data_IF_985227618132
#
_entry.id   IF_985227618132
#
_cell.length_a   1.000
_cell.length_b   1.000
_cell.length_c   1.000
_cell.angle_alpha   90.00
_cell.angle_beta   90.00
_cell.angle_gamma   90.00
#
_symmetry.space_group_name_H-M   'P 1'
#
loop_
_entity.id
_entity.type
_entity.pdbx_description
1 polymer ?
#
# COMPACT_ATOMS: atom_id res chain seq x y z
N UNK A 1 -12.61 -102.78 -15.72
CA UNK A 1 -13.06 -101.67 -16.28
C UNK A 1 -11.91 -100.78 -15.88
N UNK A 2 -10.83 -100.14 -16.77
CA UNK A 2 -9.48 -99.69 -16.78
C UNK A 2 -9.75 -98.31 -16.72
N UNK A 3 -9.23 -98.40 -15.33
CA UNK A 3 -8.40 -96.47 -15.39
C UNK A 3 -7.56 -95.89 -15.97
N UNK A 4 -7.68 -94.82 -16.68
CA UNK A 4 -6.68 -94.45 -17.44
C UNK A 4 -6.09 -93.14 -16.47
N UNK A 5 -4.98 -93.66 -15.83
CA UNK A 5 -3.89 -92.31 -14.99
C UNK A 5 -3.70 -91.59 -15.88
N UNK A 6 -3.70 -90.11 -15.94
CA UNK A 6 -3.37 -88.82 -16.92
C UNK A 6 -2.38 -88.65 -16.34
N UNK A 7 -0.51 -88.51 -16.52
CA UNK A 7 0.24 -88.29 -16.46
C UNK A 7 0.47 -86.37 -17.01
N UNK A 8 0.15 -85.52 -15.70
CA UNK A 8 0.50 -84.38 -16.20
C UNK A 8 2.05 -84.10 -15.83
N UNK A 9 2.48 -83.90 -17.18
CA UNK A 9 3.93 -83.47 -16.84
C UNK A 9 3.91 -81.76 -16.43
N UNK A 10 4.16 -81.25 -15.66
CA UNK A 10 4.49 -80.00 -15.28
C UNK A 10 6.31 -79.51 -15.41
N UNK A 11 5.60 -79.13 -16.81
CA UNK A 11 7.23 -78.34 -17.68
C UNK A 11 7.79 -77.38 -16.45
N UNK A 12 8.59 -77.13 -15.39
CA UNK A 12 8.98 -76.18 -14.88
C UNK A 12 9.97 -75.27 -15.50
N UNK A 13 9.19 -74.13 -15.92
CA UNK A 13 10.22 -73.06 -16.69
C UNK A 13 11.80 -72.95 -15.72
N UNK A 14 12.49 -73.74 -16.37
CA UNK A 14 13.53 -73.16 -15.24
C UNK A 14 14.27 -71.76 -15.94
N UNK A 15 14.42 -71.24 -14.67
CA UNK A 15 15.20 -69.85 -14.81
C UNK A 15 16.78 -70.25 -15.41
N UNK A 16 17.04 -69.93 -16.86
CA UNK A 16 18.54 -69.88 -17.19
C UNK A 16 18.98 -69.23 -16.42
N UNK A 17 20.00 -69.10 -15.91
CA UNK A 17 20.87 -68.13 -15.28
C UNK A 17 21.29 -67.17 -16.10
N UNK A 18 21.24 -65.82 -15.48
CA UNK A 18 22.08 -65.37 -16.86
C UNK A 18 23.16 -65.67 -17.34
N UNK A 19 23.42 -65.40 -18.81
CA UNK A 19 24.88 -65.73 -19.25
C UNK A 19 25.86 -64.95 -19.03
N UNK A 20 25.38 -63.46 -18.37
CA UNK A 20 26.20 -62.17 -18.56
C UNK A 20 25.93 -61.92 -17.01
N UNK A 21 26.98 -61.85 -16.92
CA UNK A 21 27.29 -60.87 -15.18
C UNK A 21 28.33 -60.27 -15.03
N UNK A 22 27.86 -58.41 -14.31
CA UNK A 22 28.80 -57.59 -14.39
C UNK A 22 29.65 -57.62 -13.28
N UNK A 23 30.94 -57.20 -12.95
CA UNK A 23 32.46 -57.12 -12.28
C UNK A 23 32.86 -55.89 -12.47
N UNK A 24 32.81 -55.21 -10.85
CA UNK A 24 33.92 -53.75 -10.81
C UNK A 24 35.10 -54.54 -11.22
N UNK A 25 36.27 -53.43 -11.37
CA UNK A 25 37.65 -54.22 -11.67
C UNK A 25 38.27 -53.05 -10.77
N UNK A 26 38.88 -54.02 -9.97
CA UNK A 26 39.74 -52.96 -8.72
C UNK A 26 41.25 -53.71 -9.09
N UNK A 27 42.04 -52.82 -9.27
CA UNK A 27 43.73 -53.47 -9.42
C UNK A 27 43.31 -54.21 -10.32
N UNK A 28 42.84 -54.29 -11.53
CA UNK A 28 43.12 -55.06 -12.35
C UNK A 28 42.52 -56.50 -12.12
N UNK A 29 41.60 -56.69 -11.07
CA UNK A 29 40.79 -57.85 -10.68
C UNK A 29 39.47 -57.60 -10.33
N UNK A 30 38.76 -58.46 -11.04
CA UNK A 30 37.29 -59.05 -10.58
C UNK A 30 36.84 -58.77 -9.61
N UNK A 31 36.40 -57.69 -8.73
CA UNK A 31 35.75 -57.71 -7.79
C UNK A 31 34.39 -58.20 -7.37
N UNK A 32 34.22 -59.32 -6.62
CA UNK A 32 32.74 -59.80 -6.38
C UNK A 32 32.11 -58.49 -5.88
N UNK A 33 30.52 -58.72 -6.46
CA UNK A 33 29.35 -57.82 -6.35
C UNK A 33 28.43 -58.88 -5.67
N UNK A 34 27.98 -58.51 -4.16
CA UNK A 34 27.17 -59.17 -3.69
C UNK A 34 25.71 -58.92 -4.00
N UNK A 35 25.54 -57.49 -4.83
CA UNK A 35 24.08 -57.51 -4.86
C UNK A 35 23.94 -56.58 -6.23
N UNK A 36 24.86 -56.45 -7.01
CA UNK A 36 24.26 -55.71 -8.32
C UNK A 36 24.18 -54.71 -8.33
N UNK A 37 24.37 -53.57 -7.29
CA UNK A 37 24.71 -52.33 -7.17
C UNK A 37 25.77 -51.66 -6.92
N UNK A 38 26.56 -50.79 -7.71
CA UNK A 38 27.44 -49.84 -7.80
C UNK A 38 27.40 -48.55 -7.54
N UNK A 39 28.09 -48.17 -6.46
CA UNK A 39 27.84 -46.77 -6.11
C UNK A 39 29.48 -45.92 -6.95
N UNK A 40 28.69 -44.75 -7.44
CA UNK A 40 29.63 -43.68 -8.19
C UNK A 40 29.98 -42.85 -6.95
N UNK A 41 29.53 -42.57 -5.76
CA UNK A 41 29.56 -41.99 -4.46
C UNK A 41 28.84 -40.54 -5.23
N UNK A 42 29.16 -39.57 -4.40
CA UNK A 42 29.22 -37.81 -4.39
C UNK A 42 30.02 -37.12 -5.66
N UNK A 43 29.12 -36.28 -6.12
CA UNK A 43 30.39 -35.99 -7.24
C UNK A 43 29.29 -34.07 -7.73
N UNK A 44 30.26 -33.27 -7.45
CA UNK A 44 29.78 -31.76 -7.85
C UNK A 44 29.01 -31.66 -9.48
N UNK A 45 28.12 -31.29 -9.57
CA UNK A 45 27.05 -31.15 -10.90
C UNK A 45 28.38 -30.29 -12.35
N UNK A 46 28.64 -31.52 -13.14
CA UNK A 46 29.31 -30.86 -13.64
C UNK A 46 30.76 -31.82 -13.87
N UNK A 47 31.24 -32.13 -12.93
CA UNK A 47 32.69 -33.50 -12.66
C UNK A 47 31.99 -34.88 -13.09
N UNK A 48 32.57 -35.86 -13.71
CA UNK A 48 32.68 -36.65 -13.75
C UNK A 48 33.48 -37.74 -12.94
N UNK A 49 33.20 -39.20 -12.98
CA UNK A 49 33.95 -40.43 -12.33
C UNK A 49 33.79 -41.39 -13.30
N UNK A 50 34.51 -41.82 -13.77
CA UNK A 50 34.65 -43.44 -14.33
C UNK A 50 34.89 -44.45 -13.74
N UNK A 51 34.36 -45.47 -13.60
CA UNK A 51 34.46 -46.99 -12.83
C UNK A 51 34.47 -48.10 -14.22
N UNK A 52 35.98 -48.91 -14.27
CA UNK A 52 35.70 -49.89 -15.30
C UNK A 52 34.84 -51.37 -14.62
N UNK A 53 34.42 -51.73 -15.77
CA UNK A 53 34.01 -53.26 -14.94
C UNK A 53 34.07 -54.40 -16.64
N UNK A 54 34.04 -55.39 -16.18
CA UNK A 54 34.16 -56.52 -17.13
C UNK A 54 33.02 -57.02 -16.69
N UNK A 55 31.89 -57.50 -18.29
CA UNK A 55 30.82 -57.98 -19.04
C UNK A 55 31.42 -58.98 -18.70
N UNK A 56 31.44 -60.11 -17.99
CA UNK A 56 31.82 -61.68 -18.23
C UNK A 56 30.80 -62.41 -18.48
N UNK A 57 30.78 -63.82 -19.72
CA UNK A 57 30.60 -64.46 -20.48
C UNK A 57 30.72 -65.42 -19.09
N UNK A 58 29.45 -66.08 -17.79
CA UNK A 58 29.92 -66.79 -17.60
C UNK A 58 28.91 -68.30 -17.46
N UNK A 59 28.74 -68.33 -19.09
CA UNK A 59 28.32 -69.55 -19.59
C UNK A 59 29.13 -70.64 -20.70
N UNK A 60 28.55 -70.58 -21.54
CA UNK A 60 28.93 -71.21 -23.10
C UNK A 60 29.04 -70.04 -23.92
N UNK A 61 29.52 -70.47 -24.86
CA UNK A 61 29.73 -69.21 -25.93
C UNK A 61 28.61 -68.20 -26.39
N UNK A 62 28.29 -67.23 -26.48
CA UNK A 62 27.45 -66.18 -26.28
C UNK A 62 27.45 -65.50 -27.19
N UNK A 63 26.10 -64.92 -27.69
CA UNK A 63 26.29 -63.18 -28.75
C UNK A 63 25.70 -62.46 -27.28
N UNK A 64 26.57 -61.64 -27.47
CA UNK A 64 25.95 -60.13 -26.44
C UNK A 64 25.53 -59.33 -28.02
N UNK A 65 24.13 -58.94 -28.14
CA UNK A 65 23.16 -58.72 -29.06
C UNK A 65 22.88 -57.07 -28.91
N UNK A 66 22.83 -57.06 -27.34
CA UNK A 66 22.00 -55.83 -27.13
C UNK A 66 22.28 -55.04 -25.57
N UNK A 67 22.75 -53.82 -25.42
CA UNK A 67 23.53 -53.43 -24.28
C UNK A 67 23.28 -52.04 -24.02
N UNK A 68 22.84 -51.77 -23.21
CA UNK A 68 22.07 -50.99 -22.93
C UNK A 68 22.43 -50.18 -21.55
N UNK A 69 22.30 -49.02 -21.07
CA UNK A 69 22.31 -48.13 -20.15
C UNK A 69 21.20 -46.74 -20.45
N UNK A 70 20.94 -46.88 -18.70
CA UNK A 70 19.52 -46.21 -19.06
C UNK A 70 20.07 -45.06 -18.03
N UNK A 71 19.31 -43.76 -17.71
CA UNK A 71 19.65 -42.68 -17.00
C UNK A 71 20.69 -42.16 -17.62
N UNK A 72 19.94 -40.79 -17.28
CA UNK A 72 20.76 -39.04 -18.44
C UNK A 72 22.24 -38.85 -17.75
N UNK A 73 22.26 -39.39 -16.55
CA UNK A 73 24.03 -39.08 -15.88
C UNK A 73 24.97 -39.96 -15.90
N UNK A 74 24.48 -40.85 -17.07
CA UNK A 74 25.38 -42.21 -16.81
C UNK A 74 25.52 -42.28 -18.20
N UNK A 75 26.89 -42.58 -19.26
CA UNK A 75 27.31 -43.10 -20.09
C UNK A 75 28.19 -44.14 -20.02
N UNK A 76 28.69 -44.78 -21.48
CA UNK A 76 29.61 -45.49 -21.83
C UNK A 76 30.85 -44.46 -22.59
N UNK A 77 32.14 -44.42 -21.97
CA UNK A 77 33.63 -43.91 -22.41
C UNK A 77 34.22 -44.83 -22.23
N UNK A 78 34.92 -45.02 -23.35
CA UNK A 78 34.76 -44.88 -24.85
C UNK A 78 33.18 -45.61 -25.03
N UNK A 79 32.66 -45.69 -25.96
CA UNK A 79 31.66 -46.10 -26.45
C UNK A 79 31.26 -47.31 -26.64
N UNK A 80 30.05 -48.53 -26.08
CA UNK A 80 30.67 -50.01 -25.84
C UNK A 80 31.07 -50.54 -27.60
N UNK A 81 31.86 -51.18 -27.38
CA UNK A 81 31.81 -52.43 -28.70
C UNK A 81 31.24 -52.61 -29.77
N UNK A 82 31.12 -52.64 -30.59
CA UNK A 82 30.01 -53.12 -32.01
C UNK A 82 29.35 -54.06 -31.97
N UNK A 83 27.70 -54.06 -32.11
CA UNK A 83 27.03 -55.36 -31.59
C UNK A 83 26.73 -56.12 -32.86
N UNK A 84 26.13 -56.86 -33.28
CA UNK A 84 26.33 -57.89 -32.01
C UNK A 84 28.06 -58.64 -31.99
N UNK A 85 28.02 -59.10 -30.89
CA UNK A 85 29.54 -59.53 -30.88
C UNK A 85 29.47 -61.51 -29.96
N UNK A 86 30.57 -62.24 -30.34
CA UNK A 86 30.05 -63.39 -29.68
C UNK A 86 31.46 -62.94 -28.84
N UNK A 87 31.06 -63.30 -27.31
CA UNK A 87 31.50 -63.69 -26.13
C UNK A 87 31.94 -64.69 -25.86
N UNK A 88 33.56 -65.26 -26.22
CA UNK A 88 33.26 -67.06 -25.96
C UNK A 88 33.06 -67.41 -24.20
N UNK A 89 33.07 -68.23 -23.86
CA UNK A 89 32.93 -69.00 -22.48
C UNK A 89 34.04 -68.59 -21.72
N UNK A 90 33.78 -67.78 -20.54
CA UNK A 90 34.90 -67.56 -19.30
C UNK A 90 35.55 -66.21 -19.66
N UNK A 91 35.23 -65.66 -21.31
CA UNK A 91 36.03 -64.45 -21.12
C UNK A 91 34.84 -62.79 -21.10
N UNK A 92 35.09 -62.02 -20.98
CA UNK A 92 35.12 -60.68 -20.71
C UNK A 92 35.24 -59.19 -21.55
N UNK A 93 34.04 -58.53 -21.83
CA UNK A 93 34.03 -57.35 -22.95
C UNK A 93 34.12 -56.37 -21.27
N UNK A 94 35.09 -55.39 -21.90
CA UNK A 94 35.59 -54.46 -21.12
C UNK A 94 34.44 -53.03 -21.42
N UNK A 95 34.00 -52.71 -20.45
CA UNK A 95 33.03 -51.65 -19.91
C UNK A 95 33.87 -50.34 -18.96
N UNK A 96 33.46 -49.02 -19.57
CA UNK A 96 33.88 -48.29 -18.66
C UNK A 96 32.48 -47.02 -18.47
N UNK A 97 31.98 -47.59 -17.91
CA UNK A 97 31.13 -46.65 -17.32
C UNK A 97 31.18 -45.08 -16.47
N UNK A 98 30.60 -43.92 -16.94
CA UNK A 98 31.05 -42.42 -16.13
C UNK A 98 29.71 -42.31 -15.59
N UNK A 99 30.06 -41.71 -14.32
CA UNK A 99 28.88 -40.92 -14.21
C UNK A 99 29.09 -39.71 -13.83
N UNK A 100 28.33 -38.86 -14.44
CA UNK A 100 28.60 -37.19 -14.75
C UNK A 100 27.11 -36.11 -14.57
N UNK A 101 27.16 -36.06 -13.10
CA UNK A 101 25.90 -35.49 -12.47
C UNK A 101 25.79 -34.33 -13.37
N UNK A 102 23.99 -34.05 -14.33
CA UNK A 102 23.65 -32.89 -14.45
C UNK A 102 23.39 -31.68 -13.56
N UNK A 103 22.41 -32.36 -12.97
CA UNK A 103 21.82 -31.44 -11.75
C UNK A 103 22.01 -32.58 -10.43
N UNK A 104 22.01 -31.26 -9.20
CA UNK A 104 21.87 -31.74 -8.05
C UNK A 104 21.01 -32.57 -7.72
N UNK A 105 21.31 -33.75 -6.57
CA UNK A 105 20.31 -34.73 -6.16
C UNK A 105 20.73 -36.13 -6.80
N UNK A 106 19.90 -37.70 -6.36
CA UNK A 106 20.43 -38.72 -6.53
C UNK A 106 20.00 -38.62 -7.82
N UNK A 107 20.99 -39.57 -8.38
CA UNK A 107 20.69 -40.46 -10.21
C UNK A 107 20.90 -42.37 -10.02
N UNK A 108 20.21 -42.34 -10.79
CA UNK A 108 20.13 -44.00 -10.90
C UNK A 108 20.07 -44.25 -12.44
N UNK A 109 20.48 -45.72 -12.40
CA UNK A 109 21.29 -46.06 -13.89
C UNK A 109 20.85 -47.41 -14.10
N UNK A 110 20.31 -48.69 -14.83
CA UNK A 110 20.24 -49.91 -15.40
C UNK A 110 21.07 -50.29 -16.25
N UNK A 111 22.23 -50.96 -16.26
CA UNK A 111 22.82 -52.04 -17.11
C UNK A 111 21.95 -53.19 -17.51
N UNK A 112 21.64 -52.84 -18.91
CA UNK A 112 20.64 -54.30 -19.47
C UNK A 112 21.20 -54.91 -20.42
N UNK A 113 21.63 -55.76 -20.56
CA UNK A 113 21.93 -56.63 -21.78
C UNK A 113 21.36 -57.91 -22.47
N UNK A 114 21.15 -57.84 -23.25
CA UNK A 114 20.37 -58.62 -24.34
C UNK A 114 18.94 -59.63 -23.40
N UNK A 115 18.39 -57.81 -23.10
CA UNK A 115 17.00 -57.55 -22.56
C UNK A 115 17.11 -57.84 -21.09
N UNK A 116 18.30 -58.25 -20.16
CA UNK A 116 18.56 -58.84 -18.75
C UNK A 116 18.81 -57.73 -18.09
N UNK A 117 18.33 -56.64 -17.10
CA UNK A 117 18.77 -56.22 -15.75
C UNK A 117 20.20 -57.06 -15.32
N UNK A 118 21.78 -56.47 -15.54
CA UNK A 118 22.42 -57.16 -14.74
C UNK A 118 23.18 -56.27 -13.76
N UNK A 119 22.99 -54.92 -13.69
CA UNK A 119 23.03 -54.09 -12.20
C UNK A 119 22.58 -52.81 -12.52
N UNK A 120 22.43 -52.17 -11.08
CA UNK A 120 22.31 -50.99 -11.15
C UNK A 120 23.23 -50.28 -10.61
N UNK A 121 22.97 -48.72 -11.06
CA UNK A 121 24.00 -47.91 -10.69
C UNK A 121 23.56 -47.01 -9.84
N UNK A 122 24.06 -46.36 -8.46
CA UNK A 122 23.75 -45.36 -8.54
C UNK A 122 24.74 -44.48 -8.09
N UNK A 123 24.52 -42.73 -7.55
CA UNK A 123 25.24 -41.33 -7.46
C UNK A 123 24.42 -40.26 -6.71
N UNK A 124 25.54 -39.60 -6.75
CA UNK A 124 24.54 -38.26 -6.21
C UNK A 124 25.16 -36.94 -6.80
N UNK A 125 24.46 -36.29 -7.60
CA UNK A 125 24.54 -34.74 -7.78
C UNK A 125 25.17 -33.78 -6.55
N UNK A 126 26.00 -33.36 -6.49
CA UNK A 126 26.13 -32.15 -5.62
C UNK A 126 25.80 -30.83 -5.85
N UNK A 127 25.12 -29.59 -5.69
CA UNK A 127 25.90 -28.35 -6.32
C UNK A 127 26.94 -27.48 -6.29
N UNK A 128 27.76 -27.67 -7.30
CA UNK A 128 29.31 -26.83 -7.01
C UNK A 128 28.91 -25.70 -6.22
N UNK A 129 28.08 -25.23 -6.02
CA UNK A 129 27.61 -23.91 -5.15
C UNK A 129 26.51 -23.54 -3.79
N UNK A 130 26.90 -23.99 -2.92
CA UNK A 130 25.48 -23.99 -1.41
C UNK A 130 25.46 -22.51 -1.55
N UNK A 131 24.29 -21.78 -1.92
CA UNK A 131 23.82 -20.72 -0.92
C UNK A 131 22.93 -20.65 0.29
N UNK A 132 23.48 -19.52 1.07
CA UNK A 132 22.80 -19.12 2.27
C UNK A 132 23.05 -17.89 3.20
N UNK A 133 21.80 -18.17 4.10
CA UNK A 133 22.08 -16.57 4.84
C UNK A 133 23.20 -16.42 5.67
N UNK A 134 23.76 -15.32 5.94
CA UNK A 134 24.78 -14.92 6.68
C UNK A 134 25.17 -15.65 8.13
N UNK A 135 24.21 -15.85 8.51
CA UNK A 135 24.17 -17.06 9.95
C UNK A 135 24.40 -18.32 9.60
N UNK A 136 24.59 -18.45 8.49
CA UNK A 136 24.43 -20.08 8.21
C UNK A 136 23.40 -20.99 7.72
N UNK A 137 21.97 -20.41 8.06
CA UNK A 137 20.46 -20.76 7.79
C UNK A 137 20.24 -21.02 6.34
N UNK A 138 19.41 -21.56 5.91
CA UNK A 138 19.13 -21.90 4.46
C UNK A 138 18.17 -20.25 4.26
N UNK A 139 18.38 -20.13 2.85
CA UNK A 139 17.57 -18.91 2.12
C UNK A 139 16.10 -18.96 2.17
N UNK A 140 15.22 -18.14 2.50
CA UNK A 140 13.83 -18.73 2.49
C UNK A 140 13.33 -18.55 1.33
N UNK A 141 12.30 -19.57 1.30
CA UNK A 141 11.64 -19.59 -0.27
C UNK A 141 10.00 -19.63 -0.41
N UNK A 142 9.65 -17.96 -0.52
CA UNK A 142 10.45 -16.69 -1.47
C UNK A 142 11.47 -16.20 0.02
N UNK A 143 12.20 -14.94 -0.71
CA UNK A 143 12.60 -14.06 -0.19
C UNK A 143 11.40 -12.55 0.14
N UNK A 144 11.08 -12.44 1.06
CA UNK A 144 10.10 -11.54 1.34
C UNK A 144 10.66 -10.23 1.89
N UNK A 145 10.91 -9.34 1.27
CA UNK A 145 11.20 -7.85 0.93
C UNK A 145 10.37 -7.01 2.15
N UNK A 146 8.76 -7.71 2.48
CA UNK A 146 7.83 -6.82 3.07
C UNK A 146 7.74 -5.99 1.88
N UNK A 147 6.91 -4.41 2.51
CA UNK A 147 6.42 -3.67 2.53
C UNK A 147 7.05 -2.62 2.49
N UNK A 148 7.72 -2.39 1.52
CA UNK A 148 8.78 -1.01 1.02
C UNK A 148 8.56 0.26 0.30
N UNK A 149 8.65 1.49 0.94
CA UNK A 149 8.22 2.43 0.35
C UNK A 149 8.93 2.69 -0.95
N UNK A 150 7.95 3.43 -1.75
CA UNK A 150 8.83 3.46 -3.19
C UNK A 150 9.92 4.57 -3.05
N UNK A 151 11.31 3.86 -3.56
CA UNK A 151 12.54 4.37 -3.73
C UNK A 151 13.40 4.22 -2.62
N UNK A 152 12.44 3.71 -1.55
CA UNK A 152 13.81 3.40 -0.18
C UNK A 152 13.83 1.83 -0.85
N UNK A 153 15.09 1.14 -0.13
CA UNK A 153 15.81 0.16 -0.12
C UNK A 153 15.39 -0.90 1.66
N UNK A 154 15.55 -2.31 0.95
CA UNK A 154 15.22 -3.17 1.77
C UNK A 154 16.32 -4.37 1.17
N UNK A 155 16.71 -5.22 1.50
CA UNK A 155 18.10 -5.86 1.40
C UNK A 155 17.97 -6.84 2.44
N UNK A 156 18.30 -7.92 1.23
CA UNK A 156 19.00 -9.75 2.30
C UNK A 156 20.47 -9.65 1.85
N UNK A 157 21.33 -10.15 2.56
CA UNK A 157 22.07 -10.75 2.47
C UNK A 157 22.51 -12.23 2.47
N UNK A 158 23.28 -12.35 1.46
CA UNK A 158 23.38 -14.39 1.38
C UNK A 158 24.84 -14.22 1.05
N UNK A 159 25.29 -15.60 1.45
CA UNK A 159 26.77 -16.40 1.35
C UNK A 159 26.60 -17.22 0.21
N UNK A 160 27.11 -17.20 -0.80
CA UNK A 160 27.90 -17.97 -1.65
C UNK A 160 29.07 -18.64 -1.57
N UNK A 161 29.30 -20.02 -1.57
CA UNK A 161 29.95 -20.60 -0.87
C UNK A 161 30.55 -22.04 -2.05
N UNK A 162 31.72 -21.99 -2.47
CA UNK A 162 32.49 -23.19 -3.24
C UNK A 162 32.72 -24.65 -2.93
N UNK A 163 32.17 -25.76 -2.48
CA UNK A 163 31.99 -26.71 -1.63
C UNK A 163 32.98 -27.42 -2.71
N UNK A 164 34.02 -27.09 -3.71
CA UNK A 164 34.98 -28.04 -4.66
C UNK A 164 36.09 -27.96 -4.85
N UNK A 165 36.51 -28.27 -5.14
CA UNK A 165 38.16 -28.55 -4.89
C UNK A 165 38.61 -28.01 -5.88
N UNK A 166 38.10 -26.74 -6.95
CA UNK A 166 38.52 -26.19 -7.65
C UNK A 166 37.75 -24.91 -8.22
N UNK A 167 38.31 -24.07 -9.09
CA UNK A 167 37.33 -22.47 -8.74
C UNK A 167 36.34 -23.09 -9.87
N UNK A 168 35.14 -21.77 -9.54
CA UNK A 168 34.16 -22.20 -10.27
C UNK A 168 33.21 -20.81 -11.01
N UNK A 169 33.06 -20.75 -12.00
CA UNK A 169 32.27 -19.62 -12.17
C UNK A 169 30.83 -19.39 -11.80
N UNK A 170 30.60 -18.39 -10.86
CA UNK A 170 29.18 -17.98 -10.46
C UNK A 170 28.81 -16.93 -11.46
N UNK A 171 27.10 -17.63 -12.43
CA UNK A 171 26.57 -16.52 -13.09
C UNK A 171 25.44 -15.83 -11.87
N UNK A 172 25.32 -14.42 -11.53
CA UNK A 172 24.23 -14.16 -11.12
C UNK A 172 23.38 -12.90 -11.63
N UNK A 173 22.02 -13.35 -11.61
CA UNK A 173 20.92 -12.22 -12.38
C UNK A 173 19.67 -12.16 -11.24
N UNK A 174 18.83 -10.91 -11.94
CA UNK A 174 17.44 -10.86 -11.36
C UNK A 174 16.66 -10.60 -12.20
N UNK A 175 15.66 -11.22 -12.62
CA UNK A 175 14.40 -11.54 -13.77
C UNK A 175 13.96 -9.66 -13.61
N UNK A 176 13.99 -8.73 -13.00
CA UNK A 176 13.32 -7.47 -12.94
C UNK A 176 14.57 -6.37 -12.10
N UNK A 177 14.08 -5.17 -12.28
CA UNK A 177 14.76 -3.91 -11.76
C UNK A 177 15.03 -3.38 -11.12
N UNK A 178 14.14 -4.10 -10.27
CA UNK A 178 13.14 -3.47 -9.41
C UNK A 178 13.82 -4.20 -8.33
N UNK A 179 14.83 -5.36 -8.51
CA UNK A 179 15.41 -6.24 -7.28
C UNK A 179 16.62 -6.65 -8.48
N UNK A 180 17.90 -5.66 -7.73
CA UNK A 180 19.17 -6.01 -7.72
C UNK A 180 20.45 -7.11 -7.14
N UNK A 181 21.29 -6.96 -7.41
CA UNK A 181 22.86 -7.07 -6.42
C UNK A 181 23.54 -6.43 -6.19
N UNK A 182 24.05 -6.35 -4.96
CA UNK A 182 25.78 -5.98 -4.86
C UNK A 182 26.41 -7.07 -4.21
N UNK A 183 28.21 -7.06 -5.34
CA UNK A 183 28.18 -6.01 -6.46
C UNK A 183 27.08 -6.42 -7.80
N UNK A 184 27.47 -5.58 -8.14
CA UNK A 184 26.48 -5.46 -9.58
C UNK A 184 27.16 -6.23 -10.82
N UNK A 185 27.87 -7.30 -10.68
CA UNK A 185 28.45 -8.09 -11.29
C UNK A 185 27.88 -9.58 -11.40
N UNK A 186 27.17 -9.77 -12.89
CA UNK A 186 26.70 -10.61 -13.75
C UNK A 186 27.61 -12.02 -13.24
N UNK A 187 29.03 -12.18 -13.42
CA UNK A 187 29.60 -12.74 -13.44
C UNK A 187 30.99 -12.97 -12.13
N UNK A 188 31.36 -13.63 -12.11
CA UNK A 188 32.31 -13.66 -11.42
C UNK A 188 32.94 -15.01 -10.93
N UNK A 189 34.44 -15.45 -10.59
CA UNK A 189 35.39 -16.72 -10.53
C UNK A 189 35.46 -16.67 -8.92
N UNK A 190 35.15 -17.90 -8.12
CA UNK A 190 35.01 -18.06 -6.52
C UNK A 190 35.97 -19.23 -6.80
N UNK A 191 36.95 -19.03 -5.82
CA UNK A 191 38.15 -20.48 -5.79
C UNK A 191 37.47 -21.46 -4.97
N UNK A 192 38.39 -22.58 -4.95
CA UNK A 192 38.05 -23.42 -4.31
C UNK A 192 37.72 -23.65 -2.85
N UNK A 193 36.98 -23.73 -2.27
CA UNK A 193 36.71 -23.22 -0.83
C UNK A 193 35.85 -21.88 -0.33
N UNK A 194 36.42 -21.52 -1.15
CA UNK A 194 36.01 -19.57 -1.14
C UNK A 194 34.80 -19.41 -0.70
N UNK A 195 34.28 -18.27 -0.09
CA UNK A 195 32.97 -17.88 0.02
C UNK A 195 32.45 -16.39 -0.39
N UNK A 196 31.53 -15.80 -1.18
CA UNK A 196 31.20 -14.19 -1.17
C UNK A 196 30.16 -14.08 -1.01
N UNK A 197 29.93 -12.41 -0.05
CA UNK A 197 28.72 -12.68 0.26
C UNK A 197 28.28 -11.14 -1.15
N UNK A 198 26.67 -11.54 -1.07
CA UNK A 198 26.08 -11.04 -2.30
C UNK A 198 24.92 -10.05 -1.61
N UNK A 199 24.77 -9.17 -1.48
CA UNK A 199 23.53 -8.50 -1.22
C UNK A 199 22.59 -8.22 -1.97
N UNK A 200 20.87 -8.85 -2.09
CA UNK A 200 19.73 -8.72 -2.93
C UNK A 200 19.33 -6.99 -2.03
N UNK A 201 18.96 -6.16 -3.30
CA UNK A 201 18.31 -4.96 -2.84
C UNK A 201 16.90 -5.03 -3.55
N UNK A 202 15.98 -4.83 -2.80
CA UNK A 202 14.52 -4.20 -3.06
C UNK A 202 14.15 -2.92 -3.31
N UNK A 203 14.01 -2.31 -4.63
CA UNK A 203 13.73 -0.70 -4.48
C UNK A 203 12.62 -0.40 -5.59
N UNK A 204 11.44 -0.74 -4.87
CA UNK A 204 10.10 -0.29 -5.54
C UNK A 204 9.93 0.66 -6.32
N UNK A 205 9.52 0.91 -7.73
CA UNK A 205 9.63 1.92 -7.93
C UNK A 205 7.67 2.18 -8.17
N UNK A 206 7.12 1.54 -8.23
CA UNK A 206 5.54 1.58 -8.37
C UNK A 206 5.12 0.77 -6.90
N UNK A 207 3.73 0.70 -6.68
CA UNK A 207 3.12 0.30 -5.65
C UNK A 207 2.26 -1.29 -5.93
N UNK A 208 2.27 -1.62 -4.83
CA UNK A 208 1.20 -3.37 -4.92
C UNK A 208 2.66 -4.44 -5.12
N UNK A 209 2.56 -5.40 -5.26
CA UNK A 209 3.31 -6.43 -4.70
C UNK A 209 4.13 -6.82 -6.37
N UNK A 210 5.58 -6.99 -5.58
CA UNK A 210 6.46 -7.39 -6.76
C UNK A 210 6.92 -8.73 -7.08
N UNK A 211 6.90 -9.45 -7.71
CA UNK A 211 8.14 -10.61 -8.01
C UNK A 211 9.39 -10.24 -8.96
N UNK A 212 10.24 -11.68 -8.64
CA UNK A 212 11.21 -11.84 -9.26
C UNK A 212 11.99 -13.13 -9.44
N UNK A 213 12.61 -13.44 -9.82
CA UNK A 213 13.80 -15.08 -9.17
C UNK A 213 14.98 -14.28 -9.34
N UNK A 214 16.05 -14.50 -8.69
CA UNK A 214 17.34 -14.36 -8.43
C UNK A 214 17.99 -16.02 -8.53
N UNK A 215 19.01 -15.34 -9.85
CA UNK A 215 19.66 -16.83 -10.18
C UNK A 215 20.77 -16.72 -9.83
N UNK A 216 21.32 -18.19 -9.51
CA UNK A 216 22.67 -18.23 -9.66
C UNK A 216 22.90 -19.80 -10.00
N UNK A 217 23.96 -19.65 -11.06
CA UNK A 217 23.86 -20.60 -11.99
C UNK A 217 22.38 -21.21 -12.41
N UNK A 218 22.35 -22.79 -11.76
CA UNK A 218 21.14 -22.98 -12.14
C UNK A 218 20.50 -23.06 -10.81
N UNK A 219 20.46 -22.76 -9.56
CA UNK A 219 19.83 -22.26 -8.77
C UNK A 219 19.00 -21.01 -8.99
N UNK A 220 17.62 -21.26 -8.19
CA UNK A 220 16.79 -20.16 -8.65
C UNK A 220 16.09 -20.12 -7.23
N UNK A 221 16.22 -18.60 -6.52
CA UNK A 221 15.56 -18.36 -5.40
C UNK A 221 14.15 -17.07 -5.67
N UNK A 222 13.06 -17.38 -5.52
CA UNK A 222 11.76 -16.83 -5.84
C UNK A 222 11.81 -15.01 -4.60
N UNK A 223 11.82 -14.05 -5.40
CA UNK A 223 12.18 -12.86 -4.53
C UNK A 223 10.45 -12.26 -4.56
N UNK A 224 10.44 -11.50 -3.60
CA UNK A 224 8.62 -11.38 -3.19
C UNK A 224 9.07 -9.73 -2.81
N UNK A 225 8.28 -8.77 -2.70
CA UNK A 225 7.67 -7.64 -1.76
C UNK A 225 6.67 -6.64 -2.18
N UNK A 226 5.98 -5.77 -1.51
CA UNK A 226 5.29 -4.90 -1.74
C UNK A 226 5.83 -3.71 -1.71
N UNK A 227 5.63 -3.04 -3.09
CA UNK A 227 6.05 -1.18 -3.06
C UNK A 227 4.36 -0.56 -2.41
N UNK A 228 5.02 0.27 -1.32
CA UNK A 228 3.93 1.48 -0.53
C UNK A 228 4.44 2.35 -0.93
N UNK A 229 2.94 3.51 -1.37
CA UNK A 229 3.49 5.04 -1.40
C UNK A 229 3.99 5.38 0.18
N UNK A 230 5.05 6.73 -0.29
CA UNK A 230 5.23 6.92 0.81
C UNK A 230 3.86 7.68 1.24
N UNK A 231 4.32 8.37 2.84
CA UNK A 231 3.20 9.06 3.61
C UNK A 231 3.32 10.36 3.12
N UNK A 232 1.97 10.55 3.50
CA UNK A 232 1.91 11.97 2.83
C UNK A 232 2.56 13.23 4.27
N UNK A 233 3.03 14.47 3.80
CA UNK A 233 3.63 15.17 4.62
C UNK A 233 2.44 15.58 5.37
N UNK A 234 3.27 16.69 6.86
CA UNK A 234 2.08 16.94 7.49
C UNK A 234 1.30 18.12 6.87
N UNK A 235 0.06 18.24 6.59
CA UNK A 235 -1.02 19.05 6.40
C UNK A 235 -1.03 20.28 7.52
N UNK A 236 -0.55 22.02 7.55
CA UNK A 236 -0.91 22.85 7.85
C UNK A 236 -1.65 24.04 7.39
N UNK A 237 -3.07 24.03 8.38
CA UNK A 237 -3.61 25.16 8.26
C UNK A 237 -3.16 26.87 8.07
N UNK A 238 -3.53 27.36 6.67
CA UNK A 238 -2.82 29.06 6.55
C UNK A 238 -4.57 29.61 6.46
N UNK A 239 -4.29 30.92 7.05
CA UNK A 239 -5.66 31.89 6.57
C UNK A 239 -4.99 33.01 6.21
N UNK A 240 -6.03 33.78 5.71
CA UNK A 240 -5.35 34.99 4.66
C UNK A 240 -5.88 36.05 5.86
N UNK A 241 -6.40 35.89 7.67
CA UNK A 241 -6.59 36.91 8.57
C UNK A 241 -6.46 35.78 9.58
N UNK A 242 -5.60 36.53 10.49
CA UNK A 242 -5.69 36.15 12.39
C UNK A 242 -6.79 36.20 12.94
N UNK A 243 -7.77 36.96 12.65
CA UNK A 243 -9.01 36.93 13.30
C UNK A 243 -10.07 37.01 12.42
N UNK A 244 -11.29 36.98 12.65
CA UNK A 244 -12.36 36.79 12.12
C UNK A 244 -13.45 37.46 12.94
N UNK A 245 -14.57 38.29 12.57
CA UNK A 245 -16.04 38.78 13.29
C UNK A 245 -16.91 38.01 12.56
N UNK A 246 -17.94 38.00 13.51
CA UNK A 246 -19.32 37.83 12.23
C UNK A 246 -19.49 37.92 11.45
N UNK A 247 -20.61 37.60 10.49
CA UNK A 247 -20.68 37.68 8.97
C UNK A 247 -19.59 38.01 8.45
N UNK A 248 -18.56 37.12 8.34
CA UNK A 248 -17.17 37.30 7.55
C UNK A 248 -16.58 36.76 6.93
N UNK A 249 -16.32 36.45 5.15
CA UNK A 249 -15.60 35.36 4.61
C UNK A 249 -14.12 35.27 4.82
N UNK A 250 -13.51 34.55 4.84
CA UNK A 250 -12.06 33.82 4.80
C UNK A 250 -11.57 33.11 3.87
N UNK A 251 -10.49 33.46 3.77
CA UNK A 251 -10.08 32.02 2.82
C UNK A 251 -8.93 30.89 3.67
N UNK A 252 -9.13 30.04 3.17
CA UNK A 252 -7.98 28.51 4.13
C UNK A 252 -6.86 27.97 3.25
N UNK A 253 -6.50 27.95 3.28
CA UNK A 253 -5.09 27.07 2.53
C UNK A 253 -4.53 26.14 3.13
N UNK A 254 -4.25 24.98 2.94
CA UNK A 254 -3.50 23.53 3.24
C UNK A 254 -2.40 23.91 2.54
N UNK A 255 -1.16 24.36 3.88
CA UNK A 255 0.30 24.01 3.08
C UNK A 255 0.68 22.83 3.68
N UNK A 256 1.94 21.97 2.70
CA UNK A 256 2.69 20.44 3.64
C UNK A 256 3.85 21.44 3.90
N UNK A 257 4.25 20.42 4.79
CA UNK A 257 5.59 20.83 5.66
C UNK A 257 6.62 20.12 4.51
N UNK A 258 6.64 19.81 3.50
CA UNK A 258 7.78 19.15 2.84
C UNK A 258 6.55 19.11 1.23
N UNK A 259 7.49 18.44 -0.25
CA UNK A 259 6.55 18.11 -1.07
C UNK A 259 6.08 16.69 -1.00
N UNK A 260 5.15 16.42 -1.60
CA UNK A 260 4.07 15.42 -1.43
C UNK A 260 5.22 14.33 -2.77
N UNK A 261 5.54 12.91 -2.00
CA UNK A 261 5.88 12.00 -2.63
C UNK A 261 4.74 10.83 -3.19
N UNK A 262 3.03 10.99 -2.73
CA UNK A 262 2.12 10.36 -3.26
C UNK A 262 0.96 11.52 -3.62
N UNK A 263 0.44 10.97 -4.69
CA UNK A 263 -0.98 11.73 -4.97
C UNK A 263 -1.80 11.15 -4.27
N UNK A 264 -3.20 11.74 -3.53
CA UNK A 264 -4.49 11.96 -3.02
C UNK A 264 -5.25 12.71 -2.81
N UNK A 265 -6.48 12.45 -1.98
CA UNK A 265 -7.04 13.70 -1.53
C UNK A 265 -7.03 13.68 0.11
N UNK A 266 -7.42 14.87 0.61
CA UNK A 266 -7.48 14.79 2.16
C UNK A 266 -8.76 15.80 2.37
N UNK A 267 -9.07 16.23 3.51
CA UNK A 267 -10.30 17.17 3.69
C UNK A 267 -10.33 18.15 4.74
N UNK A 268 -11.15 19.61 4.31
CA UNK A 268 -10.90 20.12 5.60
C UNK A 268 -12.64 20.24 6.15
N UNK A 269 -12.74 20.10 7.61
CA UNK A 269 -13.93 20.24 7.81
C UNK A 269 -13.78 21.30 9.07
N UNK A 270 -15.34 21.88 9.13
CA UNK A 270 -15.30 23.16 9.99
C UNK A 270 -16.50 22.22 11.35
N UNK A 271 -16.14 22.46 12.32
CA UNK A 271 -16.93 22.29 13.56
C UNK A 271 -16.99 23.83 14.16
N UNK A 272 -18.23 23.64 14.86
CA UNK A 272 -18.51 24.83 15.41
C UNK A 272 -19.30 24.56 16.72
N UNK A 273 -18.55 25.74 17.88
CA UNK A 273 -19.05 25.34 19.31
C UNK A 273 -19.01 26.52 20.07
N UNK A 274 -20.77 27.22 19.91
CA UNK A 274 -21.56 28.60 19.80
C UNK A 274 -20.85 28.73 21.65
N UNK A 275 -20.84 30.02 21.90
CA UNK A 275 -20.42 31.07 22.98
C UNK A 275 -21.80 30.70 24.58
N UNK A 276 -22.69 30.42 23.69
CA UNK A 276 -23.81 29.90 24.50
C UNK A 276 -24.29 28.66 24.14
N UNK A 277 -23.79 27.40 24.78
CA UNK A 277 -24.37 26.43 25.07
C UNK A 277 -26.10 26.14 24.61
N UNK A 278 -27.05 26.96 24.49
CA UNK A 278 -28.56 26.38 24.27
C UNK A 278 -28.23 26.97 22.92
N UNK A 279 -27.59 27.71 21.64
CA UNK A 279 -27.72 28.38 21.13
C UNK A 279 -27.48 27.05 19.74
N UNK A 280 -28.76 27.28 19.16
CA UNK A 280 -28.85 25.90 17.79
C UNK A 280 -27.93 26.13 16.91
N UNK A 281 -27.30 25.57 15.88
CA UNK A 281 -26.58 25.41 14.96
C UNK A 281 -26.44 26.58 13.79
N UNK A 282 -25.90 27.57 13.68
CA UNK A 282 -25.40 28.32 12.75
C UNK A 282 -25.31 27.79 11.20
N UNK A 283 -26.10 27.18 10.43
CA UNK A 283 -25.89 26.67 8.83
C UNK A 283 -25.06 27.73 7.80
N UNK A 284 -24.77 29.21 8.33
CA UNK A 284 -24.11 30.19 7.44
C UNK A 284 -22.51 29.74 7.65
N UNK A 285 -21.89 29.00 8.85
CA UNK A 285 -21.35 28.58 9.19
C UNK A 285 -20.35 27.35 8.13
N UNK A 286 -20.16 27.97 7.14
CA UNK A 286 -20.02 26.77 5.86
C UNK A 286 -18.78 27.36 4.95
N UNK A 287 -18.44 26.51 4.05
CA UNK A 287 -17.64 26.43 2.74
C UNK A 287 -18.90 26.92 1.58
N UNK A 288 -18.10 28.36 1.06
CA UNK A 288 -18.76 28.54 -0.30
C UNK A 288 -18.99 27.91 -1.64
N UNK A 289 -18.24 27.07 -2.01
CA UNK A 289 -17.88 26.29 -2.83
C UNK A 289 -18.73 25.07 -2.79
N UNK A 290 -18.87 24.82 -0.90
CA UNK A 290 -19.48 23.16 -1.24
C UNK A 290 -21.27 23.37 -0.72
N UNK A 291 -21.29 25.00 -0.19
CA UNK A 291 -22.79 24.93 1.21
C UNK A 291 -22.71 23.99 1.94
N UNK A 292 -21.16 23.54 2.56
CA UNK A 292 -21.22 22.22 3.36
C UNK A 292 -20.19 22.90 4.74
N UNK A 293 -19.99 22.23 5.50
CA UNK A 293 -19.06 22.28 6.62
C UNK A 293 -17.56 21.26 6.07
N UNK A 294 -17.89 20.98 5.17
CA UNK A 294 -16.55 20.08 4.56
C UNK A 294 -16.35 20.35 3.13
N UNK A 295 -15.15 20.59 2.94
CA UNK A 295 -14.41 20.54 1.49
C UNK A 295 -13.38 19.91 1.20
N UNK A 296 -13.26 19.36 0.65
CA UNK A 296 -12.47 18.25 -0.38
C UNK A 296 -10.93 19.06 -1.26
N UNK A 297 -9.61 18.32 -1.11
CA UNK A 297 -8.99 19.25 -1.63
C UNK A 297 -7.52 18.03 -2.21
N UNK A 298 -7.25 17.84 -3.16
CA UNK A 298 -6.26 17.26 -4.11
C UNK A 298 -4.47 17.66 -3.70
N UNK A 299 -3.94 16.42 -3.18
CA UNK A 299 -2.38 16.36 -3.39
C UNK A 299 -2.01 15.56 -4.84
N UNK A 300 -0.55 16.23 -5.68
CA UNK A 300 -0.18 15.90 -6.20
C UNK A 300 1.07 15.20 -6.14
N UNK A 301 2.07 14.88 -6.41
CA UNK A 301 3.38 14.67 -6.43
C UNK A 301 4.51 15.39 -6.42
N UNK A 302 5.20 16.26 -5.73
CA UNK A 302 5.80 17.51 -5.85
C UNK A 302 5.45 18.37 -5.46
N UNK A 303 3.75 18.29 -5.08
CA UNK A 303 2.71 19.14 -4.40
C UNK A 303 3.24 20.08 -2.94
N UNK A 304 3.17 20.95 -2.78
CA UNK A 304 3.30 22.10 -1.28
C UNK A 304 2.59 22.28 -1.08
N UNK A 305 1.22 22.45 -1.49
CA UNK A 305 0.03 22.96 -1.49
C UNK A 305 -1.20 22.14 -1.71
N UNK A 306 -2.13 22.07 -1.26
CA UNK A 306 -3.27 21.15 -1.50
C UNK A 306 -4.05 22.27 -2.44
N UNK A 307 -5.05 21.30 -3.63
CA UNK A 307 -5.54 21.88 -4.07
C UNK A 307 -7.18 21.57 -4.08
N UNK A 308 -7.70 22.87 -4.16
CA UNK A 308 -9.61 23.07 -3.94
C UNK A 308 -10.29 23.20 -5.29
N UNK A 309 -10.51 21.60 -5.98
CA UNK A 309 -10.48 22.17 -7.75
C UNK A 309 -9.61 22.96 -8.66
N UNK A 310 -9.60 24.17 -9.01
CA UNK A 310 -9.18 24.90 -9.86
C UNK A 310 -7.73 25.73 -8.77
N UNK A 311 -8.12 25.87 -7.48
CA UNK A 311 -7.54 26.66 -6.74
C UNK A 311 -6.68 26.43 -5.78
N UNK A 312 -6.01 26.95 -5.09
CA UNK A 312 -5.10 26.38 -3.78
C UNK A 312 -5.90 26.60 -2.62
N UNK A 313 -7.06 27.57 -2.30
CA UNK A 313 -7.82 27.91 -1.48
C UNK A 313 -8.75 27.89 -1.39
N UNK A 314 -9.51 27.48 -0.25
CA UNK A 314 -11.12 27.38 -0.46
C UNK A 314 -11.49 29.05 0.65
N UNK A 315 -12.93 29.15 -0.08
CA UNK A 315 -13.49 30.02 0.83
C UNK A 315 -14.92 30.07 1.75
N UNK A 316 -15.02 30.22 3.48
CA UNK A 316 -15.24 30.32 3.89
C UNK A 316 -15.86 31.38 4.60
N UNK A 317 -17.19 31.29 5.17
CA UNK A 317 -18.18 32.16 6.32
C UNK A 317 -18.59 31.73 7.38
N UNK A 318 -18.37 33.11 8.30
CA UNK A 318 -17.87 32.78 9.52
C UNK A 318 -19.52 32.57 10.00
N UNK A 319 -20.21 32.73 10.07
CA UNK A 319 -21.84 33.27 10.25
C UNK A 319 -22.31 34.23 11.48
N UNK A 320 -23.54 34.53 11.63
CA UNK A 320 -23.54 35.34 12.42
C UNK A 320 -23.92 35.07 13.90
N UNK A 321 -23.24 33.93 14.52
CA UNK A 321 -23.02 33.54 15.88
C UNK A 321 -22.10 33.52 16.54
N UNK A 322 -21.43 34.16 17.70
CA UNK A 322 -20.74 34.15 18.05
C UNK A 322 -20.23 33.19 19.02
N UNK A 323 -18.67 32.56 19.15
CA UNK A 323 -18.34 31.21 19.63
C UNK A 323 -16.99 30.71 18.51
N UNK A 324 -16.61 29.58 18.96
CA UNK A 324 -15.24 29.20 18.38
C UNK A 324 -15.98 28.25 17.08
N UNK A 325 -14.63 28.52 15.97
CA UNK A 325 -14.63 27.72 15.23
C UNK A 325 -13.45 27.15 14.76
N UNK A 326 -13.55 25.91 14.78
CA UNK A 326 -12.76 24.41 14.60
C UNK A 326 -12.37 24.10 13.28
N UNK A 327 -11.61 24.24 12.86
CA UNK A 327 -10.79 24.11 11.29
C UNK A 327 -9.87 22.83 11.46
N UNK A 328 -10.43 21.58 10.72
CA UNK A 328 -9.74 20.02 11.09
C UNK A 328 -8.96 19.83 9.25
N UNK A 329 -8.24 19.53 9.26
CA UNK A 329 -7.76 19.50 8.09
C UNK A 329 -7.25 17.49 8.49
N UNK A 330 -7.33 16.80 7.25
CA UNK A 330 -6.99 15.76 7.62
C UNK A 330 -6.46 15.11 6.26
N UNK A 331 -4.87 14.50 5.70
CA UNK A 331 -4.65 13.94 4.95
C UNK A 331 -3.72 12.74 4.77
N UNK A 332 -3.93 11.74 4.58
CA UNK A 332 -3.69 10.41 5.15
C UNK A 332 -4.39 9.88 6.61
N UNK A 333 -3.45 9.71 7.15
CA UNK A 333 -3.20 9.51 8.75
C UNK A 333 -2.61 10.85 9.32
N UNK A 334 -2.69 11.95 8.63
CA UNK A 334 -2.19 13.23 9.63
C UNK A 334 -3.64 13.99 9.88
N UNK A 335 -3.92 14.21 11.21
CA UNK A 335 -4.69 15.67 11.22
C UNK A 335 -4.18 16.29 11.99
N UNK A 336 -4.79 17.85 11.54
CA UNK A 336 -4.03 19.02 12.29
C UNK A 336 -5.24 19.75 12.58
N UNK A 337 -5.38 21.02 13.46
CA UNK A 337 -6.46 21.79 14.18
C UNK A 337 -5.76 23.41 13.85
N UNK A 338 -6.88 23.68 13.52
CA UNK A 338 -6.76 25.41 13.56
C UNK A 338 -8.53 25.92 14.31
N UNK A 339 -8.23 26.73 15.43
CA UNK A 339 -9.60 27.40 15.75
C UNK A 339 -9.24 29.20 16.11
N UNK A 340 -10.86 29.57 15.52
CA UNK A 340 -11.10 30.87 15.68
C UNK A 340 -12.16 30.85 16.17
N UNK A 341 -11.69 32.45 17.27
CA UNK A 341 -12.91 32.68 18.04
C UNK A 341 -13.88 33.83 17.13
N UNK A 342 -15.10 34.10 16.81
CA UNK A 342 -15.42 34.82 16.98
C UNK A 342 -16.51 35.78 18.24
N UNK A 343 -15.72 36.87 18.37
CA UNK A 343 -15.87 37.07 19.51
C UNK A 343 -17.61 37.84 19.92
N UNK A 344 -18.45 37.85 21.00
CA UNK A 344 -19.09 38.48 21.66
C UNK A 344 -19.58 40.25 20.93
N UNK A 345 -20.08 40.63 19.74
CA UNK A 345 -20.69 41.91 19.97
C UNK A 345 -22.01 42.47 19.99
N UNK A 346 -22.19 43.81 19.99
CA UNK A 346 -23.52 44.60 19.83
C UNK A 346 -24.03 44.20 18.49
N UNK A 347 -25.41 44.46 18.42
CA UNK A 347 -26.52 44.37 17.49
C UNK A 347 -25.91 45.08 16.60
N UNK A 348 -25.71 44.36 15.13
CA UNK A 348 -25.34 45.15 13.94
C UNK A 348 -26.77 44.97 13.01
N UNK A 349 -26.88 46.70 12.49
CA UNK A 349 -27.94 46.79 11.94
C UNK A 349 -27.82 46.22 9.97
N UNK A 350 -28.02 45.61 9.28
CA UNK A 350 -27.88 45.47 8.15
C UNK A 350 -28.24 46.02 7.10
N UNK A 351 -29.95 46.16 6.93
CA UNK A 351 -31.23 47.02 6.37
C UNK A 351 -31.96 47.73 7.50
N UNK A 352 -32.70 48.89 6.93
CA UNK A 352 -33.51 49.50 7.48
C UNK A 352 -34.11 50.55 6.61
N UNK A 353 -35.61 50.41 6.80
CA UNK A 353 -36.53 50.87 5.90
C UNK A 353 -37.53 51.35 6.78
N UNK A 354 -37.95 52.99 6.64
CA UNK A 354 -39.05 53.50 7.29
C UNK A 354 -40.45 54.66 6.47
N UNK A 355 -41.49 53.94 6.26
CA UNK A 355 -42.16 54.17 5.48
C UNK A 355 -43.66 55.22 6.60
N UNK A 356 -44.18 56.26 5.81
CA UNK A 356 -45.30 56.92 6.56
C UNK A 356 -46.43 56.11 5.63
N UNK A 357 -47.59 55.72 6.47
CA UNK A 357 -48.68 55.26 5.76
C UNK A 357 -49.44 56.34 6.38
N UNK A 358 -51.27 55.85 5.75
CA UNK A 358 -52.63 57.01 6.50
C UNK A 358 -52.58 56.05 7.62
N UNK A 359 -52.00 55.40 8.13
CA UNK A 359 -52.58 54.55 9.36
C UNK A 359 -51.39 54.80 10.45
N UNK A 360 -50.21 55.06 9.88
CA UNK A 360 -49.10 55.38 10.77
C UNK A 360 -47.87 55.19 10.36
N UNK A 361 -47.02 54.95 11.21
CA UNK A 361 -45.27 54.34 10.80
C UNK A 361 -44.96 53.04 10.73
N UNK A 362 -44.72 52.78 9.52
CA UNK A 362 -44.29 51.31 9.45
C UNK A 362 -42.48 51.27 9.25
N UNK A 363 -41.79 49.84 9.90
CA UNK A 363 -40.56 50.32 10.21
C UNK A 363 -40.08 48.89 9.57
N UNK A 364 -39.04 48.45 9.20
CA UNK A 364 -38.65 47.44 8.79
C UNK A 364 -36.94 47.40 9.15
N UNK A 365 -36.52 46.31 9.72
CA UNK A 365 -35.18 46.29 10.14
C UNK A 365 -34.37 44.50 9.96
N UNK A 366 -33.62 44.55 9.26
CA UNK A 366 -32.46 43.43 9.16
C UNK A 366 -31.35 44.04 9.84
N UNK A 367 -31.39 42.77 10.63
CA UNK A 367 -30.18 42.55 11.99
C UNK A 367 -30.04 41.68 12.34
N UNK A 368 -28.52 41.47 12.66
CA UNK A 368 -28.31 40.30 13.52
C UNK A 368 -27.65 40.52 14.74
N UNK A 369 -27.81 39.68 16.19
CA UNK A 369 -27.12 39.67 17.38
C UNK A 369 -26.32 38.25 17.50
N UNK A 370 -25.33 38.60 17.41
CA UNK A 370 -24.18 37.29 17.34
C UNK A 370 -24.26 36.50 18.94
N UNK A 371 -24.93 37.51 19.96
CA UNK A 371 -24.89 36.50 21.05
C UNK A 371 -26.20 35.94 21.77
N UNK A 372 -27.54 36.43 20.33
CA UNK A 372 -28.80 35.74 20.60
C UNK A 372 -29.39 36.45 22.21
N UNK A 373 -28.78 37.35 22.46
CA UNK A 373 -29.88 37.96 24.27
C UNK A 373 -30.15 39.36 23.67
N UNK A 374 -31.06 39.84 22.59
CA UNK A 374 -31.07 40.97 22.42
C UNK A 374 -32.34 41.31 23.62
N UNK A 375 -32.66 42.58 24.22
CA UNK A 375 -33.38 42.51 25.48
C UNK A 375 -34.24 43.27 25.21
N UNK A 376 -33.92 44.57 24.93
CA UNK A 376 -34.62 45.81 25.01
C UNK A 376 -34.39 46.88 23.76
N UNK A 377 -35.24 47.29 23.00
CA UNK A 377 -35.43 48.18 21.74
C UNK A 377 -36.24 49.70 22.53
N UNK A 378 -35.28 50.20 21.95
CA UNK A 378 -36.11 51.75 22.41
C UNK A 378 -35.84 52.49 20.51
N UNK A 379 -37.23 53.37 20.65
CA UNK A 379 -37.57 53.92 19.42
C UNK A 379 -37.71 55.21 19.53
N UNK A 380 -36.59 56.41 19.04
CA UNK A 380 -37.22 57.79 18.98
C UNK A 380 -37.04 57.84 17.70
N UNK A 381 -38.19 59.08 18.16
CA UNK A 381 -39.28 60.05 16.72
C UNK A 381 -38.46 61.31 16.72
N UNK A 382 -38.56 61.85 15.92
CA UNK A 382 -37.82 63.01 15.17
C UNK A 382 -38.56 63.95 14.82
N UNK A 383 -39.10 65.64 14.73
CA UNK A 383 -40.04 66.15 14.41
C UNK A 383 -38.80 66.55 12.77
N UNK A 384 -39.17 67.18 12.41
CA UNK A 384 -38.33 68.34 11.07
C UNK A 384 -37.06 69.65 11.50
N UNK A 385 -37.04 69.65 12.75
CA UNK A 385 -36.14 70.38 13.42
C UNK A 385 -34.70 69.68 13.99
N UNK A 386 -35.68 67.78 14.08
CA UNK A 386 -34.80 67.32 14.44
C UNK A 386 -35.00 67.33 16.29
N UNK A 387 -36.08 67.57 16.69
CA UNK A 387 -36.36 67.78 17.96
C UNK A 387 -37.01 66.27 18.42
N UNK A 388 -36.50 65.36 19.94
CA UNK A 388 -37.31 64.11 19.68
C UNK A 388 -38.58 64.32 19.66
N UNK A 389 -40.15 63.80 19.65
CA UNK A 389 -41.25 64.03 19.37
C UNK A 389 -41.56 63.45 21.25
N UNK A 390 -42.52 63.68 21.48
CA UNK A 390 -43.26 63.02 22.90
C UNK A 390 -43.81 61.77 22.70
N UNK A 391 -43.60 60.73 23.90
CA UNK A 391 -43.31 60.94 24.67
C UNK A 391 -41.55 60.84 24.37
N UNK A 392 -41.19 61.00 23.86
CA UNK A 392 -39.79 60.96 23.73
C UNK A 392 -39.27 59.37 23.09
N UNK A 393 -38.48 58.93 23.99
CA UNK A 393 -37.96 57.28 23.68
C UNK A 393 -39.59 56.13 24.05
N UNK A 394 -39.47 55.42 22.98
CA UNK A 394 -40.53 54.50 23.59
C UNK A 394 -39.41 52.92 23.82
N UNK A 395 -39.71 52.44 24.76
CA UNK A 395 -39.06 51.22 24.81
C UNK A 395 -39.76 50.17 24.93
N UNK A 396 -39.50 49.20 24.43
CA UNK A 396 -40.11 47.86 24.30
C UNK A 396 -39.22 47.00 24.65
N UNK A 397 -39.48 45.95 25.84
CA UNK A 397 -38.72 44.21 26.10
C UNK A 397 -39.39 43.57 25.02
N UNK A 398 -38.29 43.40 24.53
CA UNK A 398 -38.50 42.39 23.12
C UNK A 398 -37.42 40.81 23.75
N UNK A 399 -37.25 40.81 24.71
CA UNK A 399 -36.53 39.69 25.64
C UNK A 399 -36.71 38.42 24.80
N UNK A 400 -38.04 38.30 25.77
CA UNK A 400 -39.34 36.66 25.28
C UNK A 400 -39.22 36.28 24.02
N UNK A 401 -39.96 37.92 23.07
CA UNK A 401 -40.22 36.82 21.58
C UNK A 401 -38.88 36.61 20.87
N UNK A 402 -37.87 37.30 20.54
CA UNK A 402 -36.18 37.13 20.16
C UNK A 402 -35.81 35.55 21.01
N UNK A 403 -35.89 35.43 22.35
CA UNK A 403 -35.11 34.57 22.69
C UNK A 403 -36.55 32.99 22.54
N UNK A 404 -37.44 33.48 22.25
CA UNK A 404 -38.41 32.01 21.46
C UNK A 404 -37.74 32.05 19.74
N UNK A 405 -37.75 33.23 19.64
CA UNK A 405 -37.31 33.18 17.97
C UNK A 405 -35.98 32.40 17.55
N UNK A 406 -34.39 32.95 18.15
CA UNK A 406 -33.13 32.33 18.34
C UNK A 406 -33.16 31.01 18.72
N UNK A 407 -34.29 30.30 19.26
CA UNK A 407 -34.23 29.24 19.84
C UNK A 407 -34.70 28.28 19.17
N UNK A 408 -36.14 28.56 17.68
CA UNK A 408 -36.04 28.14 16.98
C UNK A 408 -35.32 28.58 15.54
N UNK A 409 -34.73 29.33 15.45
CA UNK A 409 -33.72 29.49 14.45
C UNK A 409 -32.35 29.09 13.76
N UNK A 410 -32.22 28.70 12.80
CA UNK A 410 -31.03 27.77 12.55
C UNK A 410 -30.15 28.49 11.49
N UNK A 411 -30.21 29.74 11.20
CA UNK A 411 -29.81 30.70 10.57
C UNK A 411 -28.62 31.75 11.56
N UNK A 412 -28.52 31.28 12.39
CA UNK A 412 -27.48 32.26 13.45
C UNK A 412 -28.30 33.21 14.58
N UNK A 413 -27.35 34.31 14.34
CA UNK A 413 -28.53 35.64 15.15
C UNK A 413 -29.28 36.32 14.13
N UNK A 414 -29.33 36.12 12.98
CA UNK A 414 -29.92 36.57 11.95
C UNK A 414 -31.83 36.86 12.29
N UNK A 415 -32.07 38.21 12.42
CA UNK A 415 -33.46 38.06 12.27
C UNK A 415 -34.22 39.52 11.31
N UNK A 416 -35.04 39.11 11.29
CA UNK A 416 -35.96 40.73 10.82
C UNK A 416 -36.91 41.35 11.47
N UNK A 417 -36.84 42.48 12.13
CA UNK A 417 -38.03 43.60 12.87
C UNK A 417 -39.11 43.98 11.67
N UNK A 418 -40.14 43.73 12.31
CA UNK A 418 -40.92 44.80 12.04
C UNK A 418 -42.14 45.16 12.81
N UNK A 419 -42.23 46.76 12.98
CA UNK A 419 -42.77 47.59 14.03
C UNK A 419 -43.11 48.67 12.90
N UNK A 420 -44.67 48.29 13.67
CA UNK A 420 -45.81 49.21 13.28
C UNK A 420 -46.42 50.32 14.52
N UNK A 421 -46.02 51.64 14.17
CA UNK A 421 -46.51 52.63 15.32
C UNK A 421 -48.01 53.26 14.85
N UNK A 422 -48.95 53.18 15.79
CA UNK A 422 -50.22 53.73 15.11
C UNK A 422 -49.89 55.36 15.37
N UNK A 423 -50.67 56.60 14.55
CA UNK A 423 -50.01 58.04 14.68
C UNK A 423 -51.90 58.38 15.57
N UNK A 424 -51.98 58.57 16.47
CA UNK A 424 -52.75 59.98 16.58
C UNK A 424 -52.69 60.98 16.16
N UNK A 425 -53.33 61.72 15.07
CA UNK A 425 -52.48 62.88 14.56
C UNK A 425 -52.43 63.03 13.10
N UNK A 426 -51.20 63.52 12.66
CA UNK A 426 -50.49 64.21 11.32
C UNK A 426 -49.65 63.37 11.30
N UNK A 427 -49.51 62.16 10.53
CA UNK A 427 -47.82 61.44 10.25
C UNK A 427 -47.00 61.97 10.11
N UNK A 428 -47.21 62.95 9.10
CA UNK A 428 -46.37 64.04 8.07
C UNK A 428 -45.11 65.03 9.18
N UNK A 429 -45.81 65.18 10.28
CA UNK A 429 -44.71 65.57 11.36
C UNK A 429 -43.97 64.78 12.15
N UNK A 430 -43.87 63.35 11.79
CA UNK A 430 -42.56 62.46 11.76
C UNK A 430 -41.44 62.54 11.03
N UNK A 431 -40.31 63.14 11.15
CA UNK A 431 -39.87 63.44 9.97
C UNK A 431 -38.56 61.63 9.98
N UNK A 432 -38.03 61.21 11.42
CA UNK A 432 -37.24 60.44 11.18
C UNK A 432 -36.95 59.80 12.55
N UNK A 433 -36.51 58.54 12.67
CA UNK A 433 -36.72 57.57 13.61
C UNK A 433 -35.31 56.94 13.62
N UNK A 434 -34.51 56.97 15.34
CA UNK A 434 -33.53 56.45 15.62
C UNK A 434 -33.93 54.98 16.65
N UNK A 435 -33.15 53.70 15.84
CA UNK A 435 -33.53 52.44 17.25
C UNK A 435 -32.70 52.37 17.74
N UNK A 436 -32.50 52.01 19.07
CA UNK A 436 -31.70 51.38 19.76
C UNK A 436 -31.72 50.14 20.32
N UNK A 437 -30.67 49.17 19.68
CA UNK A 437 -30.90 47.98 20.50
C UNK A 437 -30.14 47.19 21.66
N UNK A 438 -30.48 46.96 22.83
CA UNK A 438 -29.50 46.40 23.46
C UNK A 438 -29.58 45.12 23.66
N UNK A 439 -27.63 44.11 23.88
CA UNK A 439 -27.92 42.74 23.91
C UNK A 439 -26.47 42.50 24.99
N UNK A 440 -26.15 41.56 25.43
CA UNK A 440 -25.03 41.48 26.97
C UNK A 440 -23.92 41.89 26.55
N UNK A 441 -23.63 41.93 24.96
CA UNK A 441 -22.19 42.82 24.94
C UNK A 441 -22.77 44.51 24.63
N UNK A 442 -23.85 44.93 25.26
CA UNK A 442 -23.98 46.17 24.90
C UNK A 442 -24.80 46.83 24.01
N UNK A 443 -25.13 48.23 23.87
CA UNK A 443 -26.21 48.70 22.93
C UNK A 443 -25.54 49.28 21.90
N UNK A 444 -26.53 48.74 20.70
CA UNK A 444 -26.11 49.74 19.20
C UNK A 444 -27.31 50.22 18.55
N UNK A 445 -26.76 51.41 17.84
CA UNK A 445 -28.07 52.37 17.48
C UNK A 445 -27.91 52.81 15.92
N UNK A 446 -29.15 52.98 15.52
CA UNK A 446 -29.00 53.25 14.00
C UNK A 446 -28.24 54.67 14.16
N UNK A 447 -28.50 55.38 12.65
CA UNK A 447 -28.27 56.48 12.53
C UNK A 447 -29.89 56.81 12.31
N UNK A 448 -30.12 58.22 12.20
CA UNK A 448 -31.59 58.97 11.89
C UNK A 448 -32.03 58.03 10.90
N UNK A 449 -33.29 57.38 10.54
CA UNK A 449 -33.65 56.76 9.52
C UNK A 449 -34.93 58.12 8.62
N UNK A 450 -34.96 58.89 7.66
CA UNK A 450 -35.91 59.42 7.47
C UNK A 450 -36.61 58.39 7.19
N UNK A 451 -38.29 59.15 7.16
CA UNK A 451 -39.49 58.45 6.69
C UNK A 451 -39.86 58.74 5.22
N UNK A 452 -39.60 58.10 4.19
CA UNK A 452 -40.38 57.59 3.30
C UNK A 452 -41.98 57.82 2.81
N UNK A 453 -42.64 58.52 2.17
CA UNK A 453 -44.12 58.44 1.69
C UNK A 453 -44.00 57.54 0.71
N UNK A 454 -44.82 56.32 0.64
CA UNK A 454 -45.04 55.23 -0.48
C UNK A 454 -45.38 55.90 -1.56
#
# INVERSE_FOLDING_TARGET
>A
MTARVLLLALLGAGFLPAQFSLFLVQNGQDAASYDQTYGFGTKPVGAAVSLEFHLRNTGADAILTDLQLTGADFQFIPSPPSLPQTVPAGTAVDLMVQFGPGQPGPATANLIANGVQLATFDGTGLASVAVSLQNGSPVPSPMDFGSVERGKTAAYQIVISNGTGSSVVINVGTTTTQFTTKPATSQFSLAAGAQVSLEIDFVPSVDGPQQANLEINQLVYPLTGVGIDPPFPLPQLEFDSVRYGSSQQGKVTVQLGSPSQATGTGEVDIDFNPGDASANADHAIQFLSTGARTVTFNVNEGDTVGHFGSGTSATFQTGTTAGNIVFTVKLGAFVSTKTFTVAPSVVVFDSSQAQRTSAGLDLQYDAFDNTRSTSNMTFTFFDQTGAPLPPGAIAIDASGALRQFFASSDLGGVFGLHAFFPVNGNPAQVASVEVKMTNSSGAAQTARLPFTTP
#
